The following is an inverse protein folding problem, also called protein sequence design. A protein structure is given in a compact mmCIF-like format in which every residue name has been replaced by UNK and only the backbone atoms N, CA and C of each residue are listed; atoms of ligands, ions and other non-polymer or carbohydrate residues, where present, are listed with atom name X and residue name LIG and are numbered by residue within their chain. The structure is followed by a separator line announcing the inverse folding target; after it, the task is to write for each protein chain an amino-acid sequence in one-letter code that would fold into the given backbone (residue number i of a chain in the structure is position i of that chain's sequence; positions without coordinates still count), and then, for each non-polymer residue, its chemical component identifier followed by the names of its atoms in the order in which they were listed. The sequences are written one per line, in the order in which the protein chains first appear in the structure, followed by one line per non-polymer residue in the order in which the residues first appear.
data_IF_560177266546
#
_entry.id   IF_560177266546
#
_cell.length_a   1.000
_cell.length_b   1.000
_cell.length_c   1.000
_cell.angle_alpha   90.00
_cell.angle_beta   90.00
_cell.angle_gamma   90.00
#
_symmetry.space_group_name_H-M   'P 1'
#
loop_
_entity.id
_entity.type
_entity.pdbx_description
1 polymer ?
#
# COMPACT_ATOMS: atom_id res chain seq x y z
N UNK A 1 7.17 20.25 38.90
CA UNK A 1 5.81 19.71 37.96
C UNK A 1 6.25 18.61 37.19
N UNK A 2 7.20 17.29 37.12
CA UNK A 2 7.95 17.11 36.02
C UNK A 2 6.68 15.98 35.61
N UNK A 3 6.28 15.75 34.08
CA UNK A 3 5.23 15.04 33.49
C UNK A 3 5.32 13.42 33.94
N UNK A 4 4.19 12.80 33.70
CA UNK A 4 4.31 11.28 34.34
C UNK A 4 5.01 10.34 33.52
N UNK A 5 6.53 9.78 34.03
CA UNK A 5 7.56 8.70 33.70
C UNK A 5 6.69 7.68 32.88
N UNK A 6 7.29 7.68 31.51
CA UNK A 6 6.73 6.54 30.89
C UNK A 6 7.13 4.79 30.91
N UNK A 7 7.78 5.00 32.18
CA UNK A 7 8.80 3.65 32.37
C UNK A 7 8.54 2.20 32.46
N UNK A 8 7.08 2.27 31.95
CA UNK A 8 6.56 0.53 32.21
C UNK A 8 5.74 -0.03 30.69
N UNK A 9 5.99 0.16 30.07
CA UNK A 9 5.39 -0.14 28.54
C UNK A 9 6.24 -0.92 28.15
N UNK A 10 6.71 -2.23 28.45
CA UNK A 10 7.21 -3.28 28.05
C UNK A 10 6.41 -4.02 26.84
N UNK A 11 7.04 -3.68 25.78
CA UNK A 11 6.14 -4.02 24.52
C UNK A 11 6.26 -5.80 24.80
N UNK A 12 5.60 -6.74 24.71
CA UNK A 12 5.42 -7.74 24.40
C UNK A 12 6.20 -8.08 23.42
N UNK A 13 7.66 -8.92 23.36
CA UNK A 13 8.59 -9.51 22.54
C UNK A 13 7.55 -10.88 21.95
N UNK A 14 6.26 -11.53 22.34
CA UNK A 14 6.09 -12.48 21.76
C UNK A 14 4.52 -11.84 21.01
N UNK A 15 5.14 -12.43 19.31
CA UNK A 15 4.28 -11.77 18.90
C UNK A 15 2.72 -12.31 18.47
N UNK A 16 2.55 -13.25 19.70
CA UNK A 16 1.07 -13.85 19.57
C UNK A 16 0.40 -13.41 20.19
N UNK A 17 0.64 -12.23 21.02
CA UNK A 17 -0.31 -11.90 22.41
C UNK A 17 -1.15 -10.84 20.69
N UNK A 18 -0.90 -10.19 19.74
CA UNK A 18 -2.42 -9.99 18.82
C UNK A 18 -2.21 -11.16 17.78
N UNK A 19 -3.28 -11.84 18.02
CA UNK A 19 -4.42 -12.93 17.10
C UNK A 19 -3.82 -12.88 15.60
N UNK A 20 -2.93 -12.39 15.06
CA UNK A 20 -2.44 -12.45 13.49
C UNK A 20 -1.90 -14.34 13.53
N UNK A 21 -2.43 -15.02 13.76
CA UNK A 21 -2.48 -16.06 13.27
C UNK A 21 -2.05 -16.41 11.48
N UNK A 22 -1.38 -17.36 11.29
CA UNK A 22 -0.98 -17.80 10.03
C UNK A 22 -2.64 -17.78 8.81
N UNK A 23 -2.77 -16.70 8.22
CA UNK A 23 -4.11 -16.88 7.48
C UNK A 23 -3.82 -17.43 6.59
N UNK A 24 -4.72 -18.30 6.50
CA UNK A 24 -5.16 -19.31 5.16
C UNK A 24 -5.01 -18.80 3.69
N UNK A 25 -4.39 -18.69 2.89
CA UNK A 25 -4.22 -17.94 1.69
C UNK A 25 -5.06 -17.55 0.82
N UNK A 26 -6.69 -18.14 1.00
CA UNK A 26 -7.56 -17.62 0.57
C UNK A 26 -8.17 -16.86 1.33
N UNK A 27 -8.35 -16.80 2.62
CA UNK A 27 -8.37 -15.03 3.33
C UNK A 27 -7.54 -14.17 3.30
N UNK A 28 -6.59 -14.24 2.96
CA UNK A 28 -5.44 -12.82 2.33
C UNK A 28 -6.15 -12.43 1.09
N UNK A 29 -6.78 -13.28 0.04
CA UNK A 29 -7.28 -12.69 -0.92
C UNK A 29 -8.73 -12.07 -0.42
N UNK A 30 -9.92 -12.27 0.48
CA UNK A 30 -10.80 -11.41 1.30
C UNK A 30 -10.30 -10.49 2.17
N UNK A 31 -8.80 -10.32 2.70
CA UNK A 31 -8.44 -9.46 3.17
C UNK A 31 -7.85 -8.39 2.07
N UNK A 32 -7.96 -8.41 1.00
CA UNK A 32 -7.19 -7.07 -0.19
C UNK A 32 -8.49 -6.47 0.03
N UNK A 33 -10.08 -6.51 0.33
CA UNK A 33 -10.73 -6.00 -0.33
C UNK A 33 -11.31 -4.80 1.46
N UNK A 34 -10.06 -4.80 2.35
CA UNK A 34 -10.56 -3.85 3.57
C UNK A 34 -8.92 -2.97 3.48
N UNK A 35 -7.99 -3.17 2.46
CA UNK A 35 -6.91 -2.27 2.36
C UNK A 35 -6.74 -0.98 1.97
N UNK A 36 -5.98 -0.33 2.82
CA UNK A 36 -5.71 1.32 2.67
C UNK A 36 -4.95 1.14 1.17
N UNK A 37 -5.26 1.70 -0.17
CA UNK A 37 -4.53 1.66 -1.16
C UNK A 37 -3.50 2.79 -1.18
N UNK A 38 -2.53 3.11 -1.43
CA UNK A 38 -1.56 4.16 -1.70
C UNK A 38 -1.40 4.27 -2.98
N UNK A 39 -1.43 5.47 -3.38
CA UNK A 39 -1.47 6.01 -4.98
C UNK A 39 -0.60 7.89 -5.02
N UNK A 40 -0.40 7.88 -6.23
CA UNK A 40 0.51 9.04 -6.39
C UNK A 40 -0.55 9.68 -7.88
N UNK A 41 -0.45 11.05 -7.90
CA UNK A 41 -0.97 11.71 -9.06
C UNK A 41 0.19 12.13 -10.16
N UNK A 42 0.01 11.34 -11.19
CA UNK A 42 0.90 11.90 -12.25
C UNK A 42 0.51 12.62 -13.37
N UNK A 43 1.16 13.87 -13.59
CA UNK A 43 0.92 14.88 -14.42
C UNK A 43 1.58 15.10 -15.70
N UNK A 44 0.84 14.97 -16.85
CA UNK A 44 1.46 15.20 -18.23
C UNK A 44 1.48 16.50 -18.35
N UNK A 45 0.43 16.99 -18.23
CA UNK A 45 0.14 18.67 -18.58
C UNK A 45 -0.16 19.61 -17.72
N UNK A 46 0.15 20.89 -17.31
CA UNK A 46 0.13 21.84 -16.30
C UNK A 46 -0.87 22.74 -17.02
N UNK A 47 -2.02 22.57 -16.98
CA UNK A 47 -2.91 23.37 -17.86
C UNK A 47 -3.24 24.58 -17.07
N UNK A 48 -2.93 24.38 -15.85
CA UNK A 48 -3.23 25.41 -14.84
C UNK A 48 -1.73 26.57 -14.81
N UNK A 49 -0.84 26.22 -14.96
CA UNK A 49 0.43 26.70 -14.14
C UNK A 49 1.24 26.91 -13.54
N UNK A 50 0.29 26.35 -12.44
CA UNK A 50 0.37 26.13 -10.79
C UNK A 50 1.32 25.38 -10.48
N UNK A 51 1.17 23.94 -10.91
CA UNK A 51 1.27 22.63 -9.90
C UNK A 51 2.56 22.04 -10.45
N UNK A 52 3.25 22.70 -11.85
CA UNK A 52 3.77 21.62 -12.78
C UNK A 52 3.69 20.63 -13.25
N UNK A 53 4.66 19.72 -13.99
CA UNK A 53 4.39 18.11 -14.44
C UNK A 53 4.95 17.03 -13.34
N UNK A 54 4.95 15.92 -14.01
CA UNK A 54 5.29 15.03 -12.93
C UNK A 54 4.36 14.20 -11.90
N UNK A 55 5.07 14.25 -10.82
CA UNK A 55 4.23 13.63 -9.55
C UNK A 55 3.97 14.97 -8.91
N UNK A 56 2.50 15.30 -9.30
CA UNK A 56 2.12 16.56 -8.00
C UNK A 56 1.27 16.44 -7.23
N UNK A 57 0.78 15.32 -6.13
CA UNK A 57 0.40 14.42 -5.13
C UNK A 57 0.67 13.26 -4.76
N UNK A 58 0.08 12.78 -3.54
CA UNK A 58 0.43 11.88 -3.13
C UNK A 58 -0.93 11.37 -2.18
N UNK A 59 -1.70 10.56 -2.31
CA UNK A 59 -2.75 9.98 -1.79
C UNK A 59 -2.87 8.55 -1.42
N UNK A 60 -4.03 8.52 -0.57
CA UNK A 60 -4.02 6.80 0.09
C UNK A 60 -5.99 7.25 -0.15
N UNK A 61 -6.45 5.84 -0.50
CA UNK A 61 -7.83 5.28 -1.22
C UNK A 61 -7.92 4.60 0.24
N UNK A 62 -9.19 4.48 1.07
CA UNK A 62 -9.71 3.57 1.90
C UNK A 62 -10.74 2.86 0.97
N UNK A 63 -11.07 1.68 1.92
CA UNK A 63 -12.30 0.50 1.40
C UNK A 63 -13.48 0.91 0.91
N UNK A 64 -13.76 2.01 1.67
CA UNK A 64 -14.77 2.67 1.00
C UNK A 64 -15.02 3.79 0.06
N UNK A 65 -13.92 4.04 -0.65
CA UNK A 65 -13.41 4.89 -2.14
C UNK A 65 -13.13 6.17 -1.54
N UNK A 66 -12.90 6.59 0.32
CA UNK A 66 -12.56 7.83 0.59
C UNK A 66 -11.14 7.79 -0.06
N UNK A 67 -10.60 9.07 -0.70
CA UNK A 67 -9.63 9.36 -0.84
C UNK A 67 -8.69 10.57 0.14
N UNK A 68 -7.47 10.56 0.58
CA UNK A 68 -7.25 11.78 1.07
C UNK A 68 -5.89 11.85 0.11
N UNK A 69 -5.43 13.16 -0.09
CA UNK A 69 -4.49 13.66 -1.18
C UNK A 69 -3.74 14.58 -0.21
N UNK A 70 -2.73 15.11 -0.72
CA UNK A 70 -1.29 15.76 -0.22
C UNK A 70 -0.96 16.07 -1.61
N UNK A 71 -0.86 17.66 -1.67
CA UNK A 71 -0.17 18.07 -2.23
C UNK A 71 1.54 17.97 -2.36
N UNK A 72 1.68 18.00 -3.81
CA UNK A 72 3.60 17.74 -3.67
C UNK A 72 4.34 19.19 -4.51
N UNK A 73 3.46 20.55 -3.30
CA UNK A 73 4.25 21.75 -3.84
C UNK A 73 4.69 22.86 -3.02
N UNK A 74 5.28 23.50 -3.36
CA UNK A 74 5.71 24.59 -2.22
C UNK A 74 4.61 25.20 -1.01
N UNK A 75 3.29 25.10 -1.74
CA UNK A 75 2.42 25.08 -0.72
C UNK A 75 1.37 23.97 -0.24
N UNK A 76 1.94 23.23 0.86
CA UNK A 76 1.26 21.90 1.16
C UNK A 76 -0.03 21.94 1.61
N UNK A 77 -1.46 21.40 0.95
CA UNK A 77 -2.22 21.03 1.66
C UNK A 77 -2.97 19.76 1.60
N UNK A 78 -3.98 19.28 2.26
CA UNK A 78 -4.26 18.72 2.33
C UNK A 78 -5.92 18.14 2.01
N UNK A 79 -6.78 17.44 1.15
CA UNK A 79 -7.50 17.59 0.33
C UNK A 79 -8.36 16.12 0.53
N UNK A 80 -9.71 15.94 1.30
CA UNK A 80 -10.12 14.34 0.99
C UNK A 80 -11.25 14.78 0.37
N UNK A 81 -11.56 13.54 -0.42
CA UNK A 81 -12.68 13.38 -1.45
C UNK A 81 -13.81 11.81 -0.96
N UNK A 82 -14.74 12.01 -1.44
CA UNK A 82 -15.87 10.36 -1.16
C UNK A 82 -15.08 9.71 -2.01
N UNK A 83 -15.13 10.04 -2.86
CA UNK A 83 -14.38 8.86 -4.34
C UNK A 83 -13.32 9.13 -4.93
N UNK A 84 -12.49 8.68 -5.65
CA UNK A 84 -11.58 8.73 -6.69
C UNK A 84 -12.24 9.38 -8.20
N UNK A 85 -13.34 8.64 -7.92
CA UNK A 85 -13.58 9.61 -9.70
C UNK A 85 -13.72 11.29 -8.85
N UNK A 86 -14.54 11.33 -7.75
CA UNK A 86 -14.88 12.99 -7.72
C UNK A 86 -13.36 14.07 -7.81
N UNK A 87 -12.07 12.73 -7.06
CA UNK A 87 -10.96 13.40 -6.89
C UNK A 87 -10.30 13.75 -8.45
N UNK A 88 -10.53 12.48 -9.40
CA UNK A 88 -10.08 12.68 -10.58
C UNK A 88 -10.55 14.14 -11.50
N UNK A 89 -12.83 13.63 -11.35
CA UNK A 89 -13.36 15.24 -12.01
C UNK A 89 -12.93 16.28 -11.81
N UNK A 90 -12.16 16.85 -10.24
CA UNK A 90 -11.31 18.01 -10.21
C UNK A 90 -10.59 18.05 -10.77
N UNK A 91 -9.34 17.20 -10.19
CA UNK A 91 -7.85 17.17 -10.30
C UNK A 91 -7.46 16.64 -11.62
N UNK A 92 -8.03 15.75 -12.57
CA UNK A 92 -7.87 14.91 -13.62
C UNK A 92 -7.45 15.70 -14.80
N UNK A 93 -8.18 16.89 -14.86
CA UNK A 93 -7.97 17.82 -15.73
C UNK A 93 -7.80 17.50 -17.13
N UNK A 94 -8.89 16.94 -17.36
CA UNK A 94 -9.76 16.24 -18.94
C UNK A 94 -8.73 14.61 -19.36
N UNK A 95 -7.78 14.08 -18.02
CA UNK A 95 -7.14 12.99 -18.37
C UNK A 95 -5.36 13.32 -18.41
N UNK A 96 -5.32 14.64 -18.01
CA UNK A 96 -3.59 14.80 -18.58
C UNK A 96 -3.11 14.85 -17.10
N UNK A 97 -3.70 14.28 -16.05
CA UNK A 97 -3.40 14.02 -14.31
C UNK A 97 -4.00 12.48 -14.29
N UNK A 98 -3.21 11.74 -14.08
CA UNK A 98 -3.71 10.06 -13.94
C UNK A 98 -3.03 10.12 -12.43
N UNK A 99 -4.18 8.89 -11.78
CA UNK A 99 -4.09 7.74 -10.66
C UNK A 99 -2.92 6.63 -10.97
N UNK A 100 -1.88 6.66 -10.33
CA UNK A 100 -1.11 5.78 -10.03
C UNK A 100 -1.05 4.68 -9.05
N UNK A 101 -1.69 3.54 -8.96
CA UNK A 101 -1.53 3.02 -7.20
C UNK A 101 0.23 2.31 -7.13
N UNK A 102 0.85 2.60 -6.00
CA UNK A 102 1.94 1.77 -5.84
C UNK A 102 1.69 0.86 -4.59
N UNK A 103 1.61 0.74 -4.32
CA UNK A 103 0.92 -1.02 -3.61
C UNK A 103 0.87 -2.06 -4.62
N UNK A 104 1.45 -3.45 -4.54
CA UNK A 104 1.87 -4.31 -4.99
C UNK A 104 0.31 -4.58 -5.12
N UNK A 105 -0.45 -4.83 -6.08
CA UNK A 105 -1.24 -6.37 -6.53
C UNK A 105 -1.39 -7.26 -6.00
N UNK A 106 -1.32 -8.09 -4.57
CA UNK A 106 -1.60 -9.54 -3.96
C UNK A 106 -1.81 -9.91 -5.55
N UNK A 107 -1.07 -10.59 -6.86
CA UNK A 107 -0.83 -11.75 -7.54
C UNK A 107 -0.64 -13.02 -6.59
N UNK A 108 -1.41 -13.72 -7.05
CA UNK A 108 -0.84 -15.22 -6.64
C UNK A 108 0.34 -15.17 -6.48
N UNK A 109 1.33 -15.45 -5.34
CA UNK A 109 2.61 -15.81 -4.74
C UNK A 109 2.80 -16.89 -6.13
N UNK A 110 3.98 -16.74 -6.98
CA UNK A 110 4.38 -18.00 -8.17
C UNK A 110 5.06 -18.57 -7.53
N UNK A 111 4.35 -19.69 -7.03
CA UNK A 111 5.34 -21.00 -6.38
C UNK A 111 6.60 -21.20 -7.04
N UNK A 112 7.81 -20.99 -6.91
CA UNK A 112 8.65 -21.68 -7.12
C UNK A 112 9.25 -23.04 -6.96
N UNK A 113 8.42 -24.20 -7.28
CA UNK A 113 8.92 -25.54 -7.34
C UNK A 113 10.01 -25.41 -6.95
N UNK A 114 11.10 -25.77 -6.19
CA UNK A 114 12.42 -26.46 -5.47
C UNK A 114 12.06 -28.25 -6.14
N UNK A 115 12.00 -28.54 -7.42
CA UNK A 115 12.23 -30.07 -7.59
C UNK A 115 13.35 -30.25 -6.11
N UNK A 116 13.00 -31.10 -5.40
CA UNK A 116 13.40 -32.11 -4.75
C UNK A 116 14.54 -33.36 -5.49
N UNK A 117 15.66 -32.88 -5.60
CA UNK A 117 16.48 -33.84 -6.32
C UNK A 117 16.41 -35.38 -5.34
N UNK A 118 15.90 -36.31 -5.30
CA UNK A 118 16.13 -37.44 -4.79
C UNK A 118 17.73 -38.54 -5.06
N UNK A 119 17.72 -37.94 -4.01
CA UNK A 119 19.33 -38.58 -4.11
C UNK A 119 19.08 -40.08 -3.43
N UNK A 120 19.37 -41.58 -4.90
CA UNK A 120 19.73 -42.58 -4.71
C UNK A 120 21.04 -42.93 -3.75
N UNK A 121 20.87 -43.36 -2.68
CA UNK A 121 22.13 -43.58 -1.87
C UNK A 121 22.52 -45.61 -2.96
N UNK A 122 23.18 -45.06 -3.69
CA UNK A 122 24.13 -46.85 -3.91
C UNK A 122 25.15 -46.99 -2.71
N UNK A 123 24.97 -47.79 -1.57
CA UNK A 123 25.46 -49.04 -0.92
C UNK A 123 25.57 -49.93 -1.88
N UNK A 124 26.62 -50.83 -1.99
CA UNK A 124 26.86 -51.85 -1.98
C UNK A 124 28.83 -52.05 -1.57
N UNK A 125 29.37 -52.53 -0.61
CA UNK A 125 30.51 -53.19 -0.04
C UNK A 125 30.45 -54.37 -1.01
N UNK A 126 31.06 -54.43 -2.04
CA UNK A 126 32.59 -55.76 -1.67
C UNK A 126 33.82 -55.48 -2.15
#
# INVERSE_FOLDING_TARGET
MTGPDIAGYRWPTDRHAYGYGAVPREEVVAMSARQVRRFELEREVDVSGVSGTGLVAFGAQAPDGTCVLWWHSEHDSIAIYPTMETLLAIHGHGGTTRVVYIDAQAGPAQVSGRKQAVARSAGSTV
#
